data_IF_585549704990
#
_entry.id   IF_585549704990
#
_cell.length_a   1.000
_cell.length_b   1.000
_cell.length_c   1.000
_cell.angle_alpha   90.00
_cell.angle_beta   90.00
_cell.angle_gamma   90.00
#
_symmetry.space_group_name_H-M   'P 1'
#
loop_
_entity.id
_entity.type
_entity.pdbx_description
1 polymer ?
#
# COMPACT_ATOMS: atom_id res chain seq x y z
N UNK A 1 22.69 30.50 -14.75
CA UNK A 1 21.55 30.90 -14.20
C UNK A 1 20.66 30.88 -14.85
N UNK A 2 19.58 30.10 -14.13
CA UNK A 2 17.95 30.40 -14.10
C UNK A 2 17.43 30.56 -13.16
N UNK A 3 16.72 31.88 -13.57
CA UNK A 3 16.20 33.09 -12.49
C UNK A 3 15.67 32.08 -11.70
N UNK A 4 15.21 32.38 -10.16
CA UNK A 4 14.65 32.36 -9.45
C UNK A 4 13.31 32.89 -9.11
N UNK A 5 12.30 32.53 -10.12
CA UNK A 5 10.78 32.54 -10.54
C UNK A 5 10.48 32.53 -9.26
N UNK A 6 10.21 33.09 -8.36
CA UNK A 6 8.79 32.83 -7.27
C UNK A 6 8.22 31.92 -7.67
N UNK A 7 8.13 31.01 -6.68
CA UNK A 7 6.81 29.63 -6.15
C UNK A 7 6.15 30.78 -5.18
N UNK A 8 5.22 31.04 -6.04
CA UNK A 8 4.00 31.48 -5.34
C UNK A 8 3.54 30.22 -4.77
N UNK A 9 3.80 30.66 -3.19
CA UNK A 9 2.69 29.79 -2.28
C UNK A 9 1.75 30.17 -2.29
N UNK A 10 0.89 30.19 -2.79
CA UNK A 10 -0.37 29.98 -3.20
C UNK A 10 -1.41 29.58 -2.17
N UNK A 11 -2.87 29.61 -1.21
CA UNK A 11 -2.49 28.92 -0.25
C UNK A 11 -3.14 27.40 -0.52
N UNK A 12 -2.31 27.27 0.01
CA UNK A 12 -3.00 25.26 0.04
C UNK A 12 -3.98 24.96 -0.48
N UNK A 13 -4.54 24.18 -1.46
CA UNK A 13 -5.84 23.56 -1.42
C UNK A 13 -6.15 22.64 0.01
N UNK A 14 -7.05 23.55 0.67
CA UNK A 14 -8.00 23.22 2.13
C UNK A 14 -8.66 21.85 1.99
N UNK A 15 -8.85 21.69 0.35
CA UNK A 15 -9.80 20.37 -0.03
C UNK A 15 -8.82 19.58 -0.52
N UNK A 16 -9.09 18.49 0.34
CA UNK A 16 -8.33 17.23 0.64
C UNK A 16 -7.91 16.96 -1.07
N UNK A 17 -7.22 15.82 -1.49
CA UNK A 17 -6.74 15.14 -2.37
C UNK A 17 -7.74 14.14 -2.72
N UNK A 18 -8.03 14.02 -3.85
CA UNK A 18 -8.62 12.80 -4.43
C UNK A 18 -8.01 12.41 -5.53
N UNK A 19 -7.53 11.01 -5.67
CA UNK A 19 -7.14 10.87 -6.27
C UNK A 19 -7.78 9.48 -7.23
N UNK A 20 -7.98 9.32 -8.33
CA UNK A 20 -8.69 7.92 -9.02
C UNK A 20 -7.80 7.12 -10.24
N UNK A 21 -7.14 6.03 -9.37
CA UNK A 21 -6.26 5.34 -10.12
C UNK A 21 -7.48 4.14 -10.81
N UNK A 22 -6.90 3.59 -11.69
CA UNK A 22 -7.20 2.44 -12.36
C UNK A 22 -7.16 0.86 -11.70
N UNK A 23 -7.75 -0.21 -11.49
CA UNK A 23 -7.84 -1.46 -11.00
C UNK A 23 -6.20 -1.88 -11.80
N UNK A 24 -6.50 -1.77 -12.28
CA UNK A 24 -5.36 -2.47 -13.20
C UNK A 24 -4.02 -2.09 -13.24
N UNK A 25 -4.15 -0.69 -12.61
CA UNK A 25 -2.89 -0.11 -12.58
C UNK A 25 -2.16 -0.56 -10.72
N UNK A 26 -3.05 -0.68 -10.04
CA UNK A 26 -3.13 -0.49 -8.65
C UNK A 26 -2.68 -2.05 -8.64
N UNK A 27 -3.24 -2.88 -9.76
CA UNK A 27 -2.83 -4.66 -9.57
C UNK A 27 -1.12 -4.57 -9.99
N UNK A 28 -0.65 -4.20 -10.66
CA UNK A 28 0.82 -4.17 -11.32
C UNK A 28 1.69 -3.26 -10.68
N UNK A 29 0.78 -2.06 -9.58
CA UNK A 29 1.94 -2.08 -8.31
C UNK A 29 1.86 -2.79 -7.34
N UNK A 30 0.97 -4.01 -7.01
CA UNK A 30 0.49 -5.09 -6.16
C UNK A 30 1.53 -5.83 -6.82
N UNK A 31 1.72 -6.49 -7.94
CA UNK A 31 2.95 -7.49 -8.42
C UNK A 31 4.26 -7.20 -8.02
N UNK A 32 4.31 -5.68 -8.72
CA UNK A 32 5.76 -5.39 -8.26
C UNK A 32 6.46 -5.10 -6.88
N UNK A 33 4.94 -4.70 -6.18
CA UNK A 33 5.26 -4.69 -4.84
C UNK A 33 5.38 -6.15 -3.77
N UNK A 34 4.83 -7.29 -4.12
CA UNK A 34 5.10 -8.64 -4.04
C UNK A 34 6.43 -9.11 -4.16
N UNK A 35 7.06 -9.00 -5.55
CA UNK A 35 8.18 -9.33 -5.76
C UNK A 35 8.73 -8.41 -4.87
N UNK A 36 9.37 -7.26 -5.11
CA UNK A 36 10.33 -6.75 -4.02
C UNK A 36 10.47 -6.97 -2.72
N UNK A 37 9.22 -7.42 -1.84
CA UNK A 37 9.46 -8.19 -1.04
C UNK A 37 9.65 -9.44 -0.55
N UNK A 38 9.56 -9.73 -2.11
CA UNK A 38 10.43 -11.54 -1.94
C UNK A 38 9.23 -12.36 -1.55
N UNK A 39 9.95 -13.88 -1.31
CA UNK A 39 9.11 -14.88 -1.04
C UNK A 39 9.03 -14.77 0.39
N UNK A 40 7.43 -15.54 0.85
CA UNK A 40 7.19 -15.55 2.31
C UNK A 40 7.15 -16.95 2.58
N UNK A 41 8.24 -17.48 3.77
CA UNK A 41 8.27 -19.02 3.89
C UNK A 41 7.66 -19.79 2.19
N UNK A 42 9.08 -19.24 1.34
CA UNK A 42 9.15 -19.82 -0.09
C UNK A 42 7.54 -19.87 -0.82
N UNK A 43 6.80 -18.89 -0.54
CA UNK A 43 5.76 -18.87 -1.28
C UNK A 43 6.13 -17.25 -1.55
N UNK A 44 5.79 -17.12 -3.38
CA UNK A 44 5.89 -16.06 -3.50
C UNK A 44 4.30 -15.50 -4.01
N UNK A 45 3.80 -14.88 -2.99
CA UNK A 45 2.01 -14.18 -3.57
C UNK A 45 2.62 -13.43 -5.02
N UNK A 46 1.42 -13.38 -5.86
CA UNK A 46 1.13 -12.79 -7.14
C UNK A 46 -0.63 -12.62 -6.81
N UNK A 47 -0.72 -10.92 -6.69
CA UNK A 47 -2.30 -10.84 -7.08
C UNK A 47 -2.32 -10.68 -8.43
N UNK A 48 -3.60 -11.16 -8.86
CA UNK A 48 -4.39 -11.19 -10.11
C UNK A 48 -5.13 -10.49 -10.66
N UNK A 49 -6.67 -9.67 -9.83
CA UNK A 49 -7.06 -9.12 -9.91
C UNK A 49 -7.59 -8.18 -8.87
N UNK A 50 -8.10 -7.17 -8.28
CA UNK A 50 -8.14 -6.38 -7.39
C UNK A 50 -9.65 -5.39 -7.41
N UNK A 51 -10.34 -5.92 -7.07
CA UNK A 51 -11.92 -4.72 -6.97
C UNK A 51 -12.37 -4.07 -5.21
N UNK A 52 -12.73 -3.05 -5.02
CA UNK A 52 -13.16 -2.73 -4.16
C UNK A 52 -14.68 -2.27 -4.57
N UNK A 53 -15.39 -2.64 -3.25
CA UNK A 53 -17.17 -2.38 -3.43
C UNK A 53 -17.75 -2.04 -2.15
N UNK A 54 -17.72 -0.41 -1.88
CA UNK A 54 -17.89 0.29 -0.35
C UNK A 54 -16.71 -0.33 0.33
N UNK A 55 -17.28 -1.20 1.74
CA UNK A 55 -16.31 -1.43 2.34
C UNK A 55 -15.92 -2.65 2.05
N UNK A 56 -16.09 -3.54 1.19
CA UNK A 56 -15.32 -4.89 0.59
C UNK A 56 -14.30 -4.39 -0.34
N UNK A 57 -13.09 -5.49 -0.33
CA UNK A 57 -12.72 -5.64 -0.75
C UNK A 57 -12.28 -7.53 -1.47
N UNK A 58 -12.12 -7.18 -2.75
CA UNK A 58 -12.33 -8.71 -3.47
C UNK A 58 -10.86 -8.56 -4.41
N UNK A 59 -9.87 -9.58 -4.07
CA UNK A 59 -8.42 -9.69 -4.55
C UNK A 59 -8.67 -11.44 -5.15
N UNK A 60 -8.31 -11.26 -5.79
CA UNK A 60 -7.48 -12.65 -6.45
C UNK A 60 -6.31 -12.87 -6.57
N UNK A 61 -5.94 -13.72 -5.89
CA UNK A 61 -4.28 -14.03 -5.65
C UNK A 61 -3.66 -15.24 -5.83
N UNK A 62 -2.62 -15.76 -6.75
CA UNK A 62 -1.91 -16.54 -6.74
C UNK A 62 -0.61 -16.20 -5.89
N UNK A 63 -0.62 -18.06 -5.43
CA UNK A 63 0.40 -18.01 -4.89
C UNK A 63 1.52 -19.52 -5.74
N UNK A 64 2.74 -18.77 -5.59
CA UNK A 64 3.40 -19.59 -6.27
C UNK A 64 4.37 -20.71 -5.09
N UNK A 65 4.74 -21.64 -5.02
CA UNK A 65 5.69 -22.48 -4.59
C UNK A 65 7.33 -23.07 -5.16
N UNK A 66 7.74 -21.89 -5.31
CA UNK A 66 9.18 -21.90 -6.23
C UNK A 66 8.53 -21.57 -7.68
N UNK A 67 8.87 -22.60 -8.47
CA UNK A 67 8.71 -22.18 -9.75
C UNK A 67 8.14 -23.97 -10.37
N UNK A 68 7.76 -24.38 -8.96
CA UNK A 68 7.20 -25.75 -9.48
C UNK A 68 5.15 -26.17 -9.02
N UNK A 69 4.89 -25.48 -8.47
CA UNK A 69 3.25 -25.43 -8.47
C UNK A 69 2.83 -23.76 -8.24
N UNK A 70 1.20 -23.94 -8.20
CA UNK A 70 0.90 -22.60 -7.92
C UNK A 70 -0.63 -23.19 -7.38
N UNK A 71 -1.56 -22.24 -6.58
CA UNK A 71 -2.79 -21.85 -6.40
C UNK A 71 -3.26 -21.02 -6.29
N UNK A 72 -4.34 -21.09 -6.82
CA UNK A 72 -5.49 -19.27 -7.19
C UNK A 72 -6.25 -19.20 -5.92
N UNK A 73 -5.93 -17.63 -5.08
CA UNK A 73 -7.63 -17.89 -4.44
C UNK A 73 -8.16 -16.73 -4.16
N UNK A 74 -9.52 -16.73 -4.12
CA UNK A 74 -10.13 -15.51 -4.27
C UNK A 74 -10.39 -14.82 -2.51
N UNK A 75 -10.05 -13.70 -2.11
CA UNK A 75 -10.18 -13.13 -0.79
C UNK A 75 -11.15 -12.33 -0.96
N UNK A 76 -12.06 -11.92 -0.18
CA UNK A 76 -12.70 -11.55 -0.06
C UNK A 76 -12.78 -10.80 1.86
N UNK A 77 -12.28 -9.47 1.72
CA UNK A 77 -12.51 -8.84 3.26
C UNK A 77 -13.29 -7.57 2.96
N UNK A 78 -13.45 -6.92 4.84
CA UNK A 78 -13.65 -5.72 4.79
C UNK A 78 -12.61 -4.90 4.88
N UNK A 79 -12.47 -3.44 4.25
CA UNK A 79 -11.61 -2.43 4.77
C UNK A 79 -12.17 -1.70 5.02
N UNK A 80 -11.10 -0.77 6.23
CA UNK A 80 -11.12 0.26 6.64
C UNK A 80 -10.29 1.14 6.35
N UNK A 81 -10.43 2.50 6.75
CA UNK A 81 -9.40 3.37 6.81
C UNK A 81 -8.96 3.98 8.66
N UNK A 82 -8.48 3.48 9.53
CA UNK A 82 -7.91 4.18 11.24
C UNK A 82 -6.99 4.35 11.11
N UNK A 83 -6.82 5.52 11.58
CA UNK A 83 -5.56 5.57 11.94
C UNK A 83 -4.22 6.23 11.08
N UNK A 84 -4.87 6.93 9.73
CA UNK A 84 -4.41 6.75 8.59
C UNK A 84 -3.54 5.08 7.65
N UNK A 85 -4.25 4.19 8.50
CA UNK A 85 -3.89 2.74 8.09
C UNK A 85 -4.70 1.75 7.36
N UNK A 86 -4.65 1.86 6.51
CA UNK A 86 -6.00 0.73 5.97
C UNK A 86 -5.94 -0.51 6.89
N UNK A 87 -7.11 -0.93 7.08
CA UNK A 87 -7.36 -1.99 8.22
C UNK A 87 -8.31 -3.28 7.33
N UNK A 88 -7.79 -4.13 7.14
CA UNK A 88 -8.04 -5.16 6.54
C UNK A 88 -9.09 -5.89 7.67
N UNK A 89 -10.02 -6.73 7.96
CA UNK A 89 -11.19 -7.35 8.27
C UNK A 89 -11.99 -8.44 8.30
N UNK A 90 -12.49 -9.04 8.84
CA UNK A 90 -12.97 -10.65 8.17
C UNK A 90 -12.76 -10.65 7.00
N UNK A 91 -11.32 -11.45 6.74
CA UNK A 91 -11.40 -12.61 5.37
C UNK A 91 -11.76 -13.42 5.38
N UNK A 92 -12.43 -13.30 4.39
CA UNK A 92 -13.12 -14.79 3.65
C UNK A 92 -11.85 -15.38 2.48
N UNK A 93 -11.52 -16.35 2.53
CA UNK A 93 -10.63 -17.06 0.95
C UNK A 93 -10.64 -18.40 0.88
N UNK A 94 -11.09 -18.80 -0.50
CA UNK A 94 -11.48 -19.59 -1.55
C UNK A 94 -10.69 -19.79 -2.37
N UNK A 95 -10.05 -21.25 -2.23
CA UNK A 95 -8.98 -22.12 -3.48
C UNK A 95 -10.18 -21.90 -4.15
N UNK A 96 -9.57 -21.40 -5.77
CA UNK A 96 -10.35 -21.42 -6.97
C UNK A 96 -9.88 -22.60 -8.03
N UNK A 97 -8.51 -22.47 -7.83
CA UNK A 97 -7.40 -23.72 -9.03
C UNK A 97 -5.97 -23.80 -8.13
N UNK A 98 -5.57 -24.76 -8.45
CA UNK A 98 -4.64 -25.37 -8.29
C UNK A 98 -3.57 -25.91 -9.63
N UNK A 99 -2.55 -25.83 -9.74
CA UNK A 99 -1.84 -26.83 -10.50
C UNK A 99 -1.66 -28.32 -10.20
N UNK A 100 -1.37 -29.04 -11.25
CA UNK A 100 -1.16 -30.53 -10.69
C UNK A 100 -0.26 -30.73 -9.58
N UNK A 101 0.85 -30.35 -9.60
CA UNK A 101 1.97 -29.79 -7.89
C UNK A 101 1.61 -29.74 -7.18
N UNK A 102 0.19 -28.97 -7.07
CA UNK A 102 0.20 -28.50 -6.01
C UNK A 102 0.05 -29.68 -4.62
N UNK A 103 -0.90 -30.46 -4.84
CA UNK A 103 -1.79 -31.92 -3.97
C UNK A 103 -1.07 -32.42 -3.31
N UNK A 104 0.90 -32.45 -3.40
CA UNK A 104 1.42 -33.01 -2.49
C UNK A 104 2.86 -31.75 -1.49
N UNK A 105 2.12 -30.51 -1.62
CA UNK A 105 2.29 -29.58 -0.86
C UNK A 105 1.44 -28.94 0.25
N UNK A 106 1.92 -29.57 1.19
CA UNK A 106 1.45 -29.04 2.77
C UNK A 106 -0.32 -28.74 2.35
N UNK A 107 -0.56 -28.65 3.88
CA UNK A 107 -1.99 -28.38 4.24
C UNK A 107 -2.87 -26.97 4.22
N UNK A 108 -3.33 -26.81 3.38
CA UNK A 108 -4.50 -25.58 2.68
C UNK A 108 -4.53 -25.04 4.15
N UNK A 109 -4.59 -25.30 4.97
CA UNK A 109 -4.91 -24.47 6.65
C UNK A 109 -3.39 -23.36 6.74
N UNK A 110 -2.30 -24.14 6.74
CA UNK A 110 -1.13 -23.05 7.20
C UNK A 110 -1.10 -22.32 6.16
N UNK A 111 -1.28 -21.94 4.63
CA UNK A 111 -1.07 -20.99 4.10
C UNK A 111 -2.44 -20.05 4.12
N UNK A 112 -3.23 -20.32 4.15
CA UNK A 112 -4.71 -19.46 4.57
C UNK A 112 -5.01 -18.85 6.29
N UNK A 113 -3.96 -19.55 6.90
CA UNK A 113 -3.72 -18.92 8.66
C UNK A 113 -2.22 -18.37 8.77
N UNK A 114 -1.45 -18.59 7.69
CA UNK A 114 -0.36 -18.28 8.40
C UNK A 114 -0.24 -16.74 6.88
N UNK A 115 0.17 -17.51 5.57
CA UNK A 115 0.58 -16.67 4.35
C UNK A 115 -0.28 -15.97 4.20
N UNK A 116 -2.06 -16.02 3.73
CA UNK A 116 -2.50 -15.20 3.22
C UNK A 116 -3.02 -14.22 4.26
N UNK A 117 -2.88 -14.12 5.72
CA UNK A 117 -2.64 -12.38 6.86
C UNK A 117 -1.72 -11.96 6.92
N UNK A 118 -0.48 -12.66 6.51
CA UNK A 118 0.64 -11.85 6.30
C UNK A 118 0.53 -10.84 4.84
N UNK A 119 0.06 -11.20 3.76
CA UNK A 119 -0.04 -10.79 2.25
C UNK A 119 -0.84 -10.46 2.63
N UNK A 120 -2.09 -10.10 3.65
CA UNK A 120 -3.33 -9.45 3.60
C UNK A 120 -2.64 -8.31 4.10
N UNK A 121 -1.84 -8.46 5.27
CA UNK A 121 -1.22 -7.33 6.40
C UNK A 121 -0.70 -6.51 5.66
N UNK A 122 0.22 -7.19 4.65
CA UNK A 122 1.10 -6.62 3.58
C UNK A 122 -0.02 -5.56 2.14
N UNK A 123 -0.49 -5.93 2.06
CA UNK A 123 -1.85 -5.23 1.01
C UNK A 123 -1.89 -3.80 1.04
N UNK A 124 -1.29 -2.77 2.55
CA UNK A 124 -1.97 -1.73 1.85
C UNK A 124 -0.30 -1.12 1.55
N UNK A 125 0.79 -1.78 1.00
CA UNK A 125 1.91 -1.49 0.84
C UNK A 125 2.19 -2.06 -0.47
N UNK A 126 1.49 -3.36 -0.80
CA UNK A 126 1.25 -4.24 -1.46
C UNK A 126 0.04 -3.41 -2.98
N UNK A 127 -1.06 -3.36 -2.38
CA UNK A 127 -2.14 -2.98 -3.40
C UNK A 127 -1.78 -1.26 -3.97
N UNK A 128 -1.41 -0.68 -2.66
CA UNK A 128 -2.19 0.48 -3.20
C UNK A 128 -0.49 1.37 -3.31
N UNK A 129 1.07 0.85 -3.48
CA UNK A 129 1.97 1.93 -2.83
C UNK A 129 2.05 3.10 -2.20
N UNK A 130 0.94 3.41 -1.46
CA UNK A 130 0.97 4.87 -0.76
C UNK A 130 1.17 4.16 0.49
N UNK A 131 1.76 4.31 1.32
CA UNK A 131 2.16 4.45 2.50
C UNK A 131 0.84 5.02 3.10
N UNK A 132 0.19 4.22 4.16
CA UNK A 132 -0.53 5.19 4.96
C UNK A 132 -0.64 6.67 5.25
N UNK A 133 0.91 6.89 5.69
CA UNK A 133 1.40 8.41 5.48
C UNK A 133 2.76 8.22 4.77
N UNK A 134 2.79 8.91 3.71
CA UNK A 134 4.05 9.18 3.42
C UNK A 134 4.84 10.69 3.78
N UNK A 135 5.76 10.56 4.06
CA UNK A 135 6.67 11.75 4.22
C UNK A 135 7.80 11.64 3.54
N UNK A 136 7.78 12.93 2.43
CA UNK A 136 9.30 12.62 1.90
C UNK A 136 9.99 14.21 1.95
N UNK A 137 11.15 13.96 2.05
CA UNK A 137 11.74 15.30 2.27
C UNK A 137 12.30 15.43 0.81
N UNK A 138 11.86 16.49 0.28
CA UNK A 138 12.46 17.49 -1.21
C UNK A 138 13.02 18.32 -0.84
N UNK A 139 14.58 18.81 -0.89
CA UNK A 139 15.12 20.16 -0.60
C UNK A 139 15.02 20.29 0.88
N UNK A 140 14.23 21.46 0.62
CA UNK A 140 13.50 22.18 2.07
C UNK A 140 12.15 21.72 2.56
N UNK A 141 11.61 21.23 1.72
CA UNK A 141 9.89 20.48 2.11
C UNK A 141 9.83 19.63 2.58
N UNK A 142 9.41 19.38 3.55
CA UNK A 142 8.77 17.91 3.71
C UNK A 142 7.35 17.87 3.41
N UNK A 143 6.79 17.06 2.96
CA UNK A 143 5.70 17.10 1.86
C UNK A 143 5.10 15.68 2.93
N UNK A 144 3.83 15.58 3.49
CA UNK A 144 2.94 14.76 4.40
C UNK A 144 1.79 14.33 3.43
N UNK A 145 1.95 13.60 3.01
CA UNK A 145 0.39 12.44 2.44
C UNK A 145 0.03 11.77 3.41
N UNK A 146 -1.45 12.12 3.83
CA UNK A 146 -2.25 11.33 4.95
C UNK A 146 -3.48 11.09 4.19
N UNK A 147 -3.85 9.31 4.02
CA UNK A 147 -4.99 8.80 3.80
C UNK A 147 -5.89 8.96 4.88
N UNK A 148 -7.05 9.18 4.21
CA UNK A 148 -8.27 9.89 5.00
C UNK A 148 -9.48 8.62 4.49
N UNK A 149 -9.41 8.62 3.61
CA UNK A 149 -10.62 7.02 2.81
C UNK A 149 -10.15 6.67 1.60
N UNK A 150 -11.05 5.19 1.67
CA UNK A 150 -10.55 4.37 0.33
C UNK A 150 -11.90 4.19 -0.33
N UNK A 151 -12.51 4.17 -1.25
CA UNK A 151 -13.94 3.49 -1.79
C UNK A 151 -13.47 2.99 -3.46
N UNK A 152 -14.01 1.94 -3.80
CA UNK A 152 -14.29 1.73 -5.28
C UNK A 152 -14.90 2.29 -5.51
N UNK A 153 -15.27 2.62 -7.07
CA UNK A 153 -15.94 3.27 -8.02
C UNK A 153 -16.12 2.48 -9.05
N UNK A 154 -16.84 1.13 -9.25
CA UNK A 154 -16.75 0.34 -10.37
C UNK A 154 -15.15 -0.10 -10.25
N UNK A 155 -14.21 -0.04 -11.99
CA UNK A 155 -13.29 -0.43 -12.42
C UNK A 155 -12.45 0.00 -11.42
N UNK A 156 -12.85 1.55 -11.16
CA UNK A 156 -11.64 2.35 -10.28
C UNK A 156 -11.51 2.66 -8.79
N UNK A 157 -10.28 2.85 -8.23
CA UNK A 157 -10.08 2.53 -6.54
C UNK A 157 -10.37 4.22 -6.58
N UNK A 158 -10.89 4.55 -5.60
CA UNK A 158 -10.74 6.19 -5.12
C UNK A 158 -9.86 6.45 -3.83
N UNK A 159 -9.00 6.91 -4.08
CA UNK A 159 -7.90 7.21 -2.81
C UNK A 159 -8.55 8.99 -2.27
N UNK A 160 -8.85 8.61 -0.97
CA UNK A 160 -9.00 9.97 -0.67
C UNK A 160 -7.91 10.45 0.64
N UNK A 161 -7.43 11.85 0.65
CA UNK A 161 -6.45 12.04 1.35
C UNK A 161 -6.27 13.80 1.91
N UNK A 162 -4.96 13.98 2.40
CA UNK A 162 -4.84 15.08 2.65
C UNK A 162 -3.32 15.16 2.93
N UNK A 163 -2.91 16.15 2.16
CA UNK A 163 -1.49 16.64 1.79
C UNK A 163 -0.95 17.68 2.73
N UNK A 164 -0.27 17.71 3.52
CA UNK A 164 0.64 18.75 3.84
C UNK A 164 2.21 18.76 3.81
N UNK A 165 2.34 20.21 3.09
CA UNK A 165 3.57 20.74 2.53
C UNK A 165 4.03 21.48 3.76
N UNK A 166 5.31 20.90 4.45
CA UNK A 166 5.81 21.82 5.64
C UNK A 166 7.10 22.40 5.07
N UNK A 167 8.09 23.33 5.51
CA UNK A 167 9.76 23.54 5.52
C UNK A 167 10.24 22.41 7.06
N UNK A 168 11.24 21.47 6.35
CA UNK A 168 12.17 21.37 6.96
C UNK A 168 12.59 22.05 7.67
N UNK A 169 12.83 22.78 8.62
CA UNK A 169 13.35 23.40 9.73
C UNK A 169 14.52 22.97 10.09
N UNK A 170 16.13 24.12 9.38
CA UNK A 170 17.12 23.93 10.36
C UNK A 170 17.30 24.15 11.51
N UNK A 171 17.75 22.90 12.19
CA UNK A 171 17.84 23.16 13.71
C UNK A 171 19.76 23.73 13.16
N UNK A 172 19.34 24.83 13.72
CA UNK A 172 20.54 25.60 13.85
C UNK A 172 21.19 25.37 15.35
N UNK A 173 22.24 24.74 15.18
CA UNK A 173 22.97 24.16 16.63
C UNK A 173 23.55 25.24 16.75
N UNK A 174 22.71 25.95 18.20
CA UNK A 174 23.24 26.99 19.27
C UNK A 174 24.36 26.60 19.98
N UNK A 175 25.72 27.08 18.87
CA UNK A 175 26.59 26.48 19.72
C UNK A 175 27.13 27.82 20.79
N UNK A 176 26.22 26.97 22.07
CA UNK A 176 26.35 27.61 23.52
C UNK A 176 27.56 28.22 23.85
N UNK A 177 28.03 29.66 23.74
CA UNK A 177 29.37 29.92 23.90
C UNK A 177 29.49 30.13 25.35
N UNK A 178 29.79 29.06 25.74
CA UNK A 178 30.94 29.02 27.40
C UNK A 178 31.42 30.22 27.11
N UNK A 179 31.17 31.33 28.27
CA UNK A 179 31.92 32.64 28.77
C UNK A 179 32.59 31.84 29.70
N UNK A 180 33.21 31.96 29.63
CA UNK A 180 34.44 31.35 30.60
C UNK A 180 35.32 32.81 30.98
N UNK A 181 35.36 33.05 32.44
CA UNK A 181 35.74 33.97 33.55
C UNK A 181 36.94 34.79 32.85
#
# INVERSE_FOLDING_TARGET
DVPEAALRTGPMPTQGLVVTLDADTVTAFARRSAFDSGAVMGIQPEPRSLAVRGDRLALGLRLWGGTSWYRDFDVDAKVAVSGGQLVVSEPSVRETRASDGAAAADPLAYVVSGVVPEVLSRLPDVAFGVPATHASDEGRKRTTATLSGLSGNGEALVVRGDLEIGRVGHRTKVKARRGGR
#
